data_IF_264501315421
#
_entry.id   IF_264501315421
#
_cell.length_a   1.000
_cell.length_b   1.000
_cell.length_c   1.000
_cell.angle_alpha   90.00
_cell.angle_beta   90.00
_cell.angle_gamma   90.00
#
_symmetry.space_group_name_H-M   'P 1'
#
loop_
_entity.id
_entity.type
_entity.pdbx_description
1 polymer ?
#
# COMPACT_ATOMS: atom_id res chain seq x y z
N UNK A 1 -12.75 60.81 13.55
CA UNK A 1 -12.41 60.35 11.64
C UNK A 1 -12.01 58.99 11.53
N UNK A 2 -12.80 57.96 11.97
CA UNK A 2 -13.08 57.27 11.24
C UNK A 2 -12.22 56.59 10.21
N UNK A 3 -11.71 55.40 9.94
CA UNK A 3 -12.21 53.99 8.96
C UNK A 3 -11.10 53.03 10.00
N UNK A 4 -11.94 51.89 10.43
CA UNK A 4 -12.76 50.86 9.88
C UNK A 4 -11.68 49.62 9.07
N UNK A 5 -11.25 49.05 9.62
CA UNK A 5 -10.78 47.60 8.69
C UNK A 5 -10.71 46.36 9.93
N UNK A 6 -12.49 45.88 9.85
CA UNK A 6 -12.87 44.66 10.24
C UNK A 6 -11.42 43.23 9.73
N UNK A 7 -10.88 42.50 9.89
CA UNK A 7 -10.60 41.50 9.80
C UNK A 7 -10.68 40.43 10.77
N UNK A 8 -12.20 39.34 10.13
CA UNK A 8 -12.53 38.47 11.11
C UNK A 8 -11.66 37.12 11.44
N UNK A 9 -11.59 36.85 12.82
CA UNK A 9 -11.31 35.89 13.40
C UNK A 9 -12.23 34.76 12.59
N UNK A 10 -10.84 33.78 12.52
CA UNK A 10 -10.94 31.95 12.96
C UNK A 10 -9.73 31.46 12.01
N UNK A 11 -9.02 30.74 12.59
CA UNK A 11 -8.08 29.81 12.15
C UNK A 11 -6.88 29.59 12.80
N UNK A 12 -7.07 28.49 13.86
CA UNK A 12 -6.70 27.71 14.79
C UNK A 12 -4.83 27.95 14.25
N UNK A 13 -3.77 28.55 14.89
CA UNK A 13 -2.64 28.48 15.19
C UNK A 13 -2.32 27.18 15.93
N UNK A 14 -1.23 26.29 15.12
CA UNK A 14 -0.05 25.53 16.30
C UNK A 14 1.05 25.56 14.79
N UNK A 15 2.00 25.73 15.31
CA UNK A 15 3.55 25.74 14.20
C UNK A 15 3.94 24.46 14.91
N UNK A 16 4.48 23.53 13.82
CA UNK A 16 6.54 22.76 14.43
C UNK A 16 6.60 22.49 13.78
N UNK A 17 8.32 23.01 13.48
CA UNK A 17 9.47 23.42 12.86
C UNK A 17 9.76 21.40 12.10
N UNK A 18 10.26 21.39 10.77
CA UNK A 18 11.56 20.81 10.23
C UNK A 18 12.15 19.43 10.42
N UNK A 19 12.26 18.70 9.34
CA UNK A 19 13.63 18.69 8.90
C UNK A 19 13.26 16.85 7.94
N UNK A 20 12.92 17.13 6.72
CA UNK A 20 13.30 15.95 5.68
C UNK A 20 12.67 16.48 4.07
N UNK A 21 13.37 16.11 3.45
CA UNK A 21 12.94 17.27 2.01
C UNK A 21 11.56 16.98 1.61
N UNK A 22 11.21 18.50 0.55
CA UNK A 22 9.93 18.17 -0.18
C UNK A 22 9.81 17.02 -1.22
N UNK A 23 9.92 16.04 -0.70
CA UNK A 23 8.69 15.16 -1.66
C UNK A 23 7.62 15.31 -1.15
N UNK A 24 6.70 16.05 -2.52
CA UNK A 24 5.30 15.99 -2.27
C UNK A 24 4.25 14.70 -2.43
N UNK A 25 3.63 14.54 -1.48
CA UNK A 25 2.68 13.13 -1.51
C UNK A 25 2.61 13.26 -3.04
N UNK A 26 3.09 12.12 -3.66
CA UNK A 26 2.49 11.72 -4.72
C UNK A 26 1.07 11.03 -4.92
N UNK A 27 -0.01 11.35 -5.00
CA UNK A 27 -1.14 10.55 -5.37
C UNK A 27 -0.96 10.23 -6.59
N UNK A 28 -1.63 8.70 -7.05
CA UNK A 28 -1.30 8.00 -8.28
C UNK A 28 -3.23 8.75 -9.03
N UNK A 29 -3.49 9.10 -10.16
CA UNK A 29 -4.93 9.34 -10.38
C UNK A 29 -5.01 7.71 -10.60
N UNK A 30 -6.67 7.73 -11.20
CA UNK A 30 -7.36 6.72 -11.83
C UNK A 30 -6.47 5.81 -12.64
N UNK A 31 -6.20 5.94 -13.41
CA UNK A 31 -5.14 5.25 -14.65
C UNK A 31 -4.25 4.68 -13.86
N UNK A 32 -3.36 5.69 -13.11
CA UNK A 32 -2.33 4.86 -12.55
C UNK A 32 -2.50 3.66 -11.26
N UNK A 33 -3.66 4.57 -10.67
CA UNK A 33 -4.26 3.27 -9.84
C UNK A 33 -4.06 1.93 -10.21
N UNK A 34 -5.19 1.96 -11.89
CA UNK A 34 -5.47 0.83 -12.20
C UNK A 34 -4.15 0.33 -12.47
N UNK A 35 -2.73 0.78 -12.97
CA UNK A 35 -1.55 -0.09 -13.26
C UNK A 35 -1.24 -0.98 -12.06
N UNK A 36 -1.10 0.16 -10.66
CA UNK A 36 -1.20 -0.32 -9.32
C UNK A 36 -1.47 -2.42 -9.21
N UNK A 37 -2.82 -1.89 -9.40
CA UNK A 37 -3.67 -3.10 -8.91
C UNK A 37 -3.78 -4.00 -10.04
N UNK A 38 -3.46 -3.64 -11.39
CA UNK A 38 -2.71 -4.44 -12.20
C UNK A 38 -1.47 -5.51 -12.10
N UNK A 39 -0.37 -4.41 -11.77
CA UNK A 39 0.72 -5.47 -11.15
C UNK A 39 0.77 -5.73 -9.84
N UNK A 40 -0.39 -5.21 -9.06
CA UNK A 40 -0.51 -5.82 -7.98
C UNK A 40 -0.86 -7.83 -7.82
N UNK A 41 -1.62 -7.84 -9.16
CA UNK A 41 -2.00 -9.00 -9.17
C UNK A 41 -1.13 -9.86 -10.01
N UNK A 42 -0.15 -9.35 -10.79
CA UNK A 42 0.51 -9.95 -11.42
C UNK A 42 1.90 -10.63 -10.50
N UNK A 43 2.04 -9.69 -9.40
CA UNK A 43 3.16 -9.85 -8.44
C UNK A 43 2.28 -10.85 -7.26
N UNK A 44 1.21 -11.17 -7.11
CA UNK A 44 0.38 -11.94 -6.17
C UNK A 44 0.14 -13.31 -6.78
N UNK A 45 0.35 -14.48 -5.98
CA UNK A 45 0.48 -15.55 -6.59
C UNK A 45 -0.96 -16.30 -6.77
N UNK A 46 -1.95 -15.56 -7.69
CA UNK A 46 -3.35 -15.78 -8.00
C UNK A 46 -3.42 -16.75 -9.74
N UNK A 47 -4.27 -17.52 -9.44
CA UNK A 47 -4.63 -18.25 -10.52
C UNK A 47 -5.56 -17.59 -11.31
N UNK A 48 -5.84 -16.72 -10.85
CA UNK A 48 -6.98 -15.53 -11.87
C UNK A 48 -6.30 -14.77 -13.02
N UNK A 49 -7.25 -14.94 -14.29
CA UNK A 49 -6.53 -14.12 -15.07
C UNK A 49 -7.26 -12.41 -15.68
N UNK A 50 -6.30 -11.52 -15.51
CA UNK A 50 -6.30 -10.02 -15.32
C UNK A 50 -7.04 -9.23 -16.54
N UNK A 51 -7.83 -10.66 -17.47
CA UNK A 51 -8.01 -9.70 -19.01
C UNK A 51 -8.85 -8.58 -18.85
N UNK A 52 -9.87 -8.49 -17.53
CA UNK A 52 -10.56 -7.18 -17.84
C UNK A 52 -11.19 -6.63 -16.23
N UNK A 53 -10.28 -6.27 -15.94
CA UNK A 53 -10.71 -5.76 -14.69
C UNK A 53 -10.98 -4.34 -13.90
N UNK A 54 -10.64 -3.66 -15.53
CA UNK A 54 -11.25 -2.26 -15.51
C UNK A 54 -12.48 -2.12 -15.27
N UNK A 55 -13.37 -2.35 -15.87
CA UNK A 55 -14.35 -2.65 -15.35
C UNK A 55 -14.94 -3.16 -14.13
N UNK A 56 -14.57 -3.54 -12.90
CA UNK A 56 -14.76 -4.12 -11.99
C UNK A 56 -13.74 -2.63 -10.72
N UNK A 57 -13.22 -1.91 -11.41
CA UNK A 57 -12.56 -0.73 -10.08
C UNK A 57 -13.87 0.21 -10.20
N UNK A 58 -13.81 0.09 -8.92
CA UNK A 58 -14.66 1.35 -7.90
C UNK A 58 -13.55 1.89 -6.79
N UNK A 59 -13.91 3.22 -6.26
CA UNK A 59 -13.20 3.75 -5.52
C UNK A 59 -12.01 3.96 -5.71
N UNK A 60 -11.20 4.31 -6.91
CA UNK A 60 -9.77 4.26 -6.80
C UNK A 60 -8.98 5.56 -5.73
N UNK A 61 -9.89 6.79 -5.58
CA UNK A 61 -9.28 7.74 -5.28
C UNK A 61 -8.92 7.31 -3.82
N UNK A 62 -9.72 6.64 -2.52
CA UNK A 62 -9.29 5.99 -1.59
C UNK A 62 -7.97 5.08 -1.30
N UNK A 63 -8.31 4.33 -2.44
CA UNK A 63 -6.64 3.60 -2.90
C UNK A 63 -5.61 4.27 -2.94
N UNK A 64 -5.49 5.19 -3.57
CA UNK A 64 -4.31 6.21 -4.45
C UNK A 64 -4.25 6.92 -3.21
N UNK A 65 -4.74 7.36 -2.36
CA UNK A 65 -4.65 8.47 -1.25
C UNK A 65 -3.53 7.43 0.38
N UNK A 66 -4.35 5.41 0.09
CA UNK A 66 -3.71 4.56 1.13
C UNK A 66 -2.30 4.02 0.49
N UNK A 67 -2.37 4.15 -0.70
CA UNK A 67 -0.31 4.04 -1.37
C UNK A 67 0.01 4.94 -0.94
N UNK A 68 -0.39 6.66 -1.22
CA UNK A 68 0.63 7.72 -0.66
C UNK A 68 0.77 7.87 0.25
N UNK A 69 0.16 7.43 1.59
CA UNK A 69 -0.03 7.58 3.02
C UNK A 69 1.32 6.33 3.30
N UNK A 70 0.88 5.32 2.53
CA UNK A 70 1.80 3.98 2.71
C UNK A 70 3.44 4.31 2.70
N UNK A 71 3.78 4.79 1.61
CA UNK A 71 4.74 5.41 0.90
C UNK A 71 5.56 6.57 2.06
N UNK A 72 4.28 7.35 2.41
CA UNK A 72 4.76 8.56 3.49
C UNK A 72 5.37 8.26 4.93
N UNK A 73 4.68 7.39 4.67
CA UNK A 73 4.83 6.50 6.57
C UNK A 73 6.25 5.98 6.41
N UNK A 74 6.20 4.75 5.51
CA UNK A 74 7.86 4.03 4.89
C UNK A 74 8.92 4.94 5.50
N UNK A 75 8.91 5.99 4.82
CA UNK A 75 10.08 7.06 4.62
C UNK A 75 10.92 7.14 5.87
N UNK A 76 9.70 7.69 7.18
CA UNK A 76 10.38 8.03 8.63
C UNK A 76 10.90 7.02 8.84
N UNK A 77 11.01 5.91 8.27
CA UNK A 77 11.93 4.57 8.96
C UNK A 77 11.98 4.27 10.22
N UNK A 78 10.81 4.81 10.85
CA UNK A 78 10.72 4.44 12.44
C UNK A 78 10.22 2.90 12.69
N UNK A 79 10.08 2.12 13.32
CA UNK A 79 9.50 1.02 13.63
C UNK A 79 8.02 1.10 13.48
N UNK A 80 6.98 2.50 14.49
CA UNK A 80 6.46 3.18 14.47
C UNK A 80 5.56 2.85 13.16
N UNK A 81 6.29 4.11 12.45
CA UNK A 81 5.97 4.48 10.76
C UNK A 81 5.75 3.31 9.66
N UNK A 82 6.51 2.41 9.96
CA UNK A 82 6.49 1.30 9.23
C UNK A 82 5.62 0.25 9.14
N UNK A 83 4.94 0.07 10.47
CA UNK A 83 3.42 -0.54 11.19
C UNK A 83 2.85 0.25 10.65
N UNK A 84 2.53 1.55 10.38
CA UNK A 84 2.12 2.46 9.53
C UNK A 84 1.50 2.19 8.43
N UNK A 85 2.66 2.26 7.78
CA UNK A 85 2.58 1.87 5.79
C UNK A 85 1.89 0.87 6.05
N UNK A 86 2.55 -0.35 6.29
CA UNK A 86 1.48 -1.67 6.33
C UNK A 86 0.37 -1.79 6.74
N UNK A 87 -0.31 -0.66 7.71
CA UNK A 87 -1.94 -0.94 7.98
C UNK A 87 -1.98 0.36 6.50
N UNK A 88 -1.94 0.93 6.65
CA UNK A 88 -2.22 1.82 4.82
C UNK A 88 -1.75 0.84 3.43
N UNK A 89 -1.10 0.28 3.48
CA UNK A 89 -1.10 -0.84 2.37
C UNK A 89 -2.15 -1.71 2.53
N UNK A 90 -2.51 -2.21 3.82
CA UNK A 90 -3.41 -3.30 4.04
C UNK A 90 -5.05 -3.06 3.80
N UNK A 91 -5.32 -1.44 3.51
CA UNK A 91 -6.45 -0.67 3.81
C UNK A 91 -6.18 -0.63 1.89
N UNK A 92 -5.57 -0.36 1.48
CA UNK A 92 -5.60 0.35 -0.03
C UNK A 92 -6.04 -1.13 -0.70
N UNK A 93 -5.25 -1.99 -0.14
CA UNK A 93 -5.60 -3.52 -0.82
C UNK A 93 -7.42 -3.79 -0.52
N UNK A 94 -7.45 -4.06 0.66
CA UNK A 94 -8.29 -4.50 1.29
C UNK A 94 -10.11 -4.50 0.05
N UNK A 95 -9.66 -3.26 -1.10
CA UNK A 95 -10.56 -3.40 -1.66
C UNK A 95 -10.57 -4.34 -3.01
N UNK A 96 -9.08 -5.22 -3.41
CA UNK A 96 -9.09 -6.07 -3.81
C UNK A 96 -9.59 -7.45 -4.15
N UNK A 97 -10.83 -7.81 -3.16
CA UNK A 97 -11.43 -8.84 -2.76
C UNK A 97 -12.29 -8.63 -4.02
N UNK A 98 -13.10 -7.60 -3.61
CA UNK A 98 -14.22 -6.67 -4.66
C UNK A 98 -13.65 -6.94 -6.15
N UNK A 99 -13.08 -6.84 -6.63
CA UNK A 99 -12.37 -6.63 -8.17
C UNK A 99 -12.40 -7.97 -8.02
N UNK A 100 -11.60 -9.13 -7.25
CA UNK A 100 -11.49 -10.74 -7.61
C UNK A 100 -12.78 -11.20 -7.90
N UNK A 101 -14.22 -10.82 -6.99
CA UNK A 101 -15.58 -11.40 -7.64
C UNK A 101 -15.94 -10.90 -9.11
N UNK A 102 -15.18 -10.39 -9.68
CA UNK A 102 -15.69 -10.55 -11.27
C UNK A 102 -15.05 -11.45 -11.95
N UNK A 103 -14.25 -12.47 -11.00
CA UNK A 103 -13.63 -13.63 -11.55
C UNK A 103 -13.34 -14.64 -10.59
N UNK A 104 -14.49 -14.61 -9.86
CA UNK A 104 -13.69 -15.71 -8.35
C UNK A 104 -13.18 -16.68 -8.13
N UNK A 105 -11.98 -16.48 -8.34
CA UNK A 105 -11.34 -18.13 -7.77
C UNK A 105 -11.47 -18.44 -6.10
N UNK A 106 -12.01 -18.87 -5.73
CA UNK A 106 -12.09 -18.58 -3.82
C UNK A 106 -10.81 -18.65 -3.18
N UNK A 107 -10.06 -19.87 -3.77
CA UNK A 107 -8.80 -19.68 -3.69
C UNK A 107 -8.12 -18.71 -3.45
N UNK A 108 -7.89 -17.45 -4.28
CA UNK A 108 -7.67 -16.45 -4.82
C UNK A 108 -7.79 -15.49 -3.42
N UNK A 109 -8.95 -15.34 -3.49
CA UNK A 109 -10.02 -14.70 -2.26
C UNK A 109 -8.95 -14.70 -1.00
N UNK A 110 -9.13 -15.85 -0.76
CA UNK A 110 -8.44 -16.53 0.73
C UNK A 110 -6.93 -15.98 0.82
N UNK A 111 -6.28 -16.37 -0.35
CA UNK A 111 -5.21 -16.12 -0.37
C UNK A 111 -5.51 -14.43 -0.24
N UNK A 112 -5.62 -13.29 -0.69
CA UNK A 112 -5.48 -11.84 -0.29
C UNK A 112 -6.27 -11.97 0.97
N UNK A 113 -7.55 -12.19 1.40
CA UNK A 113 -7.81 -11.82 2.88
C UNK A 113 -6.90 -12.44 4.14
N UNK A 114 -6.24 -13.42 4.05
CA UNK A 114 -4.90 -13.83 4.78
C UNK A 114 -3.62 -12.94 4.54
N UNK A 115 -3.47 -12.33 3.50
CA UNK A 115 -2.49 -11.15 3.65
C UNK A 115 -2.58 -9.84 3.90
N UNK A 116 -4.06 -9.62 3.89
CA UNK A 116 -5.06 -8.53 4.32
C UNK A 116 -4.92 -8.24 6.07
N UNK A 117 -5.09 -9.36 6.64
CA UNK A 117 -5.07 -9.59 7.72
C UNK A 117 -3.85 -9.42 8.28
N UNK A 118 -2.95 -10.34 7.98
CA UNK A 118 -1.83 -10.44 8.43
C UNK A 118 -0.76 -8.83 7.93
N UNK A 119 -1.25 -7.62 7.46
CA UNK A 119 -0.48 -6.58 7.23
C UNK A 119 -1.73 -5.83 8.31
N UNK A 120 -2.45 -5.94 8.56
CA UNK A 120 -3.12 -4.87 9.24
C UNK A 120 -2.90 -5.28 11.22
N UNK A 121 -2.59 -6.58 11.14
CA UNK A 121 -2.31 -6.82 12.90
C UNK A 121 -1.69 -8.68 12.26
N UNK A 122 -0.13 -8.05 12.36
CA UNK A 122 0.44 -8.94 12.52
C UNK A 122 1.12 -9.43 13.24
N UNK A 123 1.03 -11.09 13.52
CA UNK A 123 1.22 -11.84 14.72
C UNK A 123 2.41 -11.53 15.59
N UNK A 124 3.62 -11.46 14.72
CA UNK A 124 5.07 -10.89 15.14
C UNK A 124 5.27 -9.42 13.77
N UNK A 125 6.18 -9.05 14.25
CA UNK A 125 6.46 -8.08 14.00
C UNK A 125 7.84 -7.99 14.30
N UNK A 126 8.93 -8.09 13.74
CA UNK A 126 10.63 -7.59 14.01
C UNK A 126 11.01 -6.25 12.80
N UNK A 127 11.76 -5.54 13.32
CA UNK A 127 11.82 -4.71 12.40
C UNK A 127 13.66 -4.33 12.64
N UNK A 128 14.55 -3.87 11.58
CA UNK A 128 16.01 -3.60 12.20
C UNK A 128 16.34 -2.75 11.16
N UNK A 129 15.66 -1.85 11.34
CA UNK A 129 16.12 -0.47 10.84
C UNK A 129 15.98 -0.43 9.36
N UNK A 130 16.91 -0.04 8.06
CA UNK A 130 16.85 -0.40 6.79
C UNK A 130 17.76 -1.85 6.42
N UNK A 131 17.53 -2.64 7.18
CA UNK A 131 17.80 -4.52 6.86
C UNK A 131 17.21 -5.19 6.90
N UNK A 132 16.46 -5.13 7.59
CA UNK A 132 15.19 -6.03 8.02
C UNK A 132 13.61 -5.91 8.44
N UNK A 133 13.27 -6.39 8.11
CA UNK A 133 11.26 -6.13 8.30
C UNK A 133 10.91 -7.61 7.86
N UNK A 134 10.03 -8.39 9.09
CA UNK A 134 9.75 -8.88 9.07
C UNK A 134 8.34 -9.21 9.79
N UNK A 135 7.36 -10.05 8.97
CA UNK A 135 5.93 -10.04 9.02
C UNK A 135 5.57 -11.67 9.42
N UNK A 136 5.33 -11.70 10.83
CA UNK A 136 4.80 -13.40 10.69
C UNK A 136 6.16 -14.09 10.70
N UNK A 137 7.27 -14.01 10.64
CA UNK A 137 8.47 -14.58 10.41
C UNK A 137 8.79 -14.14 8.83
N UNK A 138 8.28 -13.80 7.78
CA UNK A 138 8.65 -13.52 7.07
C UNK A 138 9.00 -12.07 6.48
N UNK A 139 10.51 -12.70 5.98
CA UNK A 139 11.20 -11.33 5.39
C UNK A 139 10.36 -10.83 4.07
N UNK A 140 10.48 -9.30 4.54
CA UNK A 140 9.29 -8.19 3.21
C UNK A 140 10.16 -7.03 2.90
N UNK A 141 11.80 -7.05 3.69
CA UNK A 141 12.38 -5.91 3.79
C UNK A 141 12.05 -5.34 2.15
N UNK A 142 13.08 -6.56 1.44
CA UNK A 142 13.58 -6.11 -0.25
C UNK A 142 12.11 -5.69 -0.97
N UNK A 143 11.57 -6.58 -0.80
CA UNK A 143 9.72 -6.15 -1.96
C UNK A 143 9.65 -4.87 -1.49
N UNK A 144 9.02 -4.56 -0.18
CA UNK A 144 8.47 -3.54 -0.31
C UNK A 144 9.56 -2.18 -0.25
N UNK A 145 11.16 -2.31 -0.26
CA UNK A 145 11.75 -1.26 -0.74
C UNK A 145 11.99 -1.25 -2.03
N UNK A 146 12.15 -2.30 -2.67
CA UNK A 146 11.93 -2.37 -4.41
C UNK A 146 10.52 -1.93 -4.67
N UNK A 147 9.43 -1.89 -4.03
CA UNK A 147 7.71 -1.47 -4.67
C UNK A 147 7.95 0.30 -4.17
N UNK A 148 8.39 0.84 -3.10
CA UNK A 148 8.56 1.70 -2.94
C UNK A 148 9.33 2.64 -4.27
N UNK A 149 10.75 2.34 -4.60
CA UNK A 149 11.52 3.19 -5.64
C UNK A 149 10.92 3.14 -6.85
N UNK A 150 10.04 2.02 -7.28
CA UNK A 150 8.90 2.19 -8.07
C UNK A 150 8.08 2.96 -8.10
N UNK A 151 7.57 3.57 -7.02
CA UNK A 151 6.45 4.07 -6.54
C UNK A 151 7.23 6.18 -6.78
N UNK A 152 8.53 6.13 -6.45
CA UNK A 152 9.32 7.21 -6.42
C UNK A 152 9.66 7.20 -8.25
N UNK A 153 9.70 6.15 -8.83
CA UNK A 153 10.10 6.38 -10.34
C UNK A 153 8.96 6.75 -10.85
N UNK A 154 7.54 6.61 -10.34
CA UNK A 154 6.03 6.52 -11.34
C UNK A 154 6.41 5.22 -12.25
N UNK A 155 6.95 4.01 -11.86
CA UNK A 155 6.36 2.89 -12.29
C UNK A 155 5.41 2.25 -11.93
N UNK A 156 4.26 2.95 -12.11
CA UNK A 156 2.70 2.21 -11.04
C UNK A 156 2.76 0.94 -10.91
N UNK A 157 2.72 -0.14 -12.21
CA UNK A 157 2.39 -1.43 -12.72
C UNK A 157 3.75 -1.93 -11.94
N UNK A 158 5.21 -1.83 -11.58
CA UNK A 158 6.62 -2.45 -11.52
C UNK A 158 6.41 -2.03 -9.63
N UNK A 159 5.44 -0.98 -9.01
CA UNK A 159 5.38 -0.79 -7.67
C UNK A 159 4.33 -1.47 -6.98
N UNK A 160 3.18 -1.60 -7.81
CA UNK A 160 2.10 -3.05 -7.57
C UNK A 160 2.64 -4.42 -7.72
N UNK A 161 3.67 -4.53 -8.45
CA UNK A 161 4.14 -6.15 -9.00
C UNK A 161 5.08 -6.40 -7.77
N UNK A 162 6.04 -5.52 -6.74
CA UNK A 162 6.63 -6.02 -5.98
C UNK A 162 5.55 -6.03 -4.53
N UNK A 163 4.96 -4.97 -4.43
CA UNK A 163 3.69 -5.44 -3.06
C UNK A 163 3.13 -6.39 -3.38
N UNK A 164 2.17 -7.11 -4.88
CA UNK A 164 1.90 -8.37 -5.18
C UNK A 164 2.70 -9.30 -4.21
N UNK A 165 3.83 -9.07 -5.03
CA UNK A 165 4.85 -10.40 -4.12
C UNK A 165 5.06 -10.48 -2.55
N UNK A 166 5.33 -9.09 -2.10
CA UNK A 166 5.21 -8.28 -0.50
C UNK A 166 4.24 -9.22 -0.14
N UNK A 167 3.00 -9.19 -0.32
CA UNK A 167 1.52 -9.67 0.13
C UNK A 167 1.44 -11.13 -0.15
N UNK A 168 2.73 -11.47 -0.93
CA UNK A 168 2.22 -13.49 -1.29
C UNK A 168 2.96 -13.84 0.10
N UNK A 169 4.22 -13.50 -0.53
CA UNK A 169 5.66 -14.13 0.82
C UNK A 169 4.90 -14.17 2.37
N UNK A 170 3.47 -13.23 2.76
CA UNK A 170 2.79 -13.68 3.96
C UNK A 170 1.82 -14.16 3.63
N UNK A 171 1.59 -14.74 2.49
CA UNK A 171 -0.08 -15.82 2.34
C UNK A 171 0.48 -16.66 2.88
N UNK A 172 1.96 -17.34 2.52
CA UNK A 172 2.57 -18.96 2.65
C UNK A 172 2.69 -18.64 3.69
N UNK A 173 2.16 -17.87 4.70
CA UNK A 173 2.60 -18.50 6.30
C UNK A 173 1.68 -20.24 6.39
N UNK A 174 1.59 -20.28 5.66
CA UNK A 174 0.39 -22.09 5.77
C UNK A 174 0.18 -22.54 4.36
N UNK A 175 0.31 -22.10 3.38
CA UNK A 175 0.01 -22.59 1.83
C UNK A 175 1.32 -22.87 1.00
N UNK A 176 2.08 -23.96 1.33
CA UNK A 176 3.28 -24.05 0.47
C UNK A 176 2.65 -23.80 -1.06
N UNK A 177 3.34 -23.14 -1.98
CA UNK A 177 2.60 -23.32 -3.43
C UNK A 177 4.29 -24.01 -3.80
N UNK A 178 4.40 -25.27 -3.23
CA UNK A 178 5.34 -26.00 -4.52
C UNK A 178 5.31 -26.01 -6.15
N UNK A 179 6.01 -25.22 -6.55
CA UNK A 179 5.83 -25.01 -7.81
C UNK A 179 6.18 -26.26 -8.47
N UNK A 180 5.25 -26.80 -9.38
CA UNK A 180 5.07 -27.62 -10.90
C UNK A 180 6.05 -26.93 -11.75
#
# INVERSE_FOLDING_TARGET
>A
MRALVLAFLIGIAIETRTYGGAFGKTIPNESETYQIIQGLLEGFPTEAHISEIKDCLYGADQISENFAQAVTSYRASTKESVIEALRYLGEAISQVPKFLECNPVERDLMKVYHSLNVFRNPLTFDFVGNKSIKVNEREIYWYLNEAIKFYEAKKWRDFGFYLGTCFGLVCGSGIQVIGY
#
